data_IF_588112465339
#
_entry.id   IF_588112465339
#
_cell.length_a   1.000
_cell.length_b   1.000
_cell.length_c   1.000
_cell.angle_alpha   90.00
_cell.angle_beta   90.00
_cell.angle_gamma   90.00
#
_symmetry.space_group_name_H-M   'P 1'
#
loop_
_entity.id
_entity.type
_entity.pdbx_description
1 polymer ?
#
# COMPACT_ATOMS: atom_id res chain seq x y z
N UNK A 1 -16.23 -6.38 -5.02
CA UNK A 1 -15.18 -6.85 -5.06
C UNK A 1 -14.22 -6.76 -3.94
N UNK A 2 -13.76 -7.64 -3.67
CA UNK A 2 -13.13 -8.17 -1.77
C UNK A 2 -11.89 -8.05 -2.22
N UNK A 3 -11.30 -6.72 -1.16
CA UNK A 3 -9.63 -6.98 -1.53
C UNK A 3 -9.55 -7.50 -0.04
N UNK A 4 -8.62 -8.78 -0.59
CA UNK A 4 -8.43 -9.66 0.85
C UNK A 4 -6.72 -9.32 0.88
N UNK A 5 -5.83 -9.10 1.75
CA UNK A 5 -4.43 -9.29 1.71
C UNK A 5 -3.92 -10.77 2.54
N UNK A 6 -2.58 -11.12 1.41
CA UNK A 6 -1.90 -12.24 2.30
C UNK A 6 -1.15 -12.51 3.42
N UNK A 7 -0.99 -11.01 3.61
CA UNK A 7 -0.01 -11.04 5.00
C UNK A 7 -0.34 -9.47 5.21
N UNK A 8 -0.66 -9.81 6.91
CA UNK A 8 -1.17 -9.03 7.52
C UNK A 8 0.23 -8.33 8.57
N UNK A 9 1.20 -7.26 8.29
CA UNK A 9 2.33 -7.39 9.55
C UNK A 9 1.58 -6.03 10.62
N UNK A 10 1.99 -6.99 11.74
CA UNK A 10 2.05 -5.94 12.71
C UNK A 10 3.67 -5.34 13.29
N UNK A 11 3.54 -4.01 13.66
CA UNK A 11 4.88 -3.40 14.17
C UNK A 11 4.42 -3.50 15.72
N UNK A 12 5.73 -4.35 16.56
CA UNK A 12 5.64 -4.15 17.89
C UNK A 12 6.25 -3.44 18.25
N UNK A 13 6.06 -2.01 19.19
CA UNK A 13 6.92 -0.54 19.62
C UNK A 13 6.60 -0.18 20.67
N UNK A 14 7.41 0.01 21.39
CA UNK A 14 6.73 0.69 22.97
C UNK A 14 6.66 2.10 23.02
N UNK A 15 5.19 2.47 23.62
CA UNK A 15 4.47 3.65 23.57
C UNK A 15 5.53 4.76 23.92
N UNK A 16 6.50 4.79 24.81
CA UNK A 16 7.41 6.22 24.91
C UNK A 16 8.48 5.66 23.88
N UNK A 17 8.43 5.02 22.85
CA UNK A 17 9.44 5.58 21.90
C UNK A 17 8.16 5.87 20.66
N UNK A 18 7.33 5.91 20.45
CA UNK A 18 6.31 5.97 19.56
C UNK A 18 5.72 7.82 19.74
N UNK A 19 5.97 7.84 21.22
CA UNK A 19 5.69 9.62 21.71
C UNK A 19 6.79 10.35 21.29
N UNK A 20 8.14 9.51 21.81
CA UNK A 20 9.28 10.52 21.26
C UNK A 20 9.30 10.86 19.56
N UNK A 21 8.91 9.80 18.93
CA UNK A 21 8.67 9.74 17.74
C UNK A 21 7.31 11.08 16.89
N UNK A 22 6.60 11.45 17.84
CA UNK A 22 5.35 11.82 17.74
C UNK A 22 5.88 13.23 17.91
N UNK A 23 6.34 13.31 19.36
CA UNK A 23 7.10 14.77 19.66
C UNK A 23 7.83 15.64 18.81
N UNK A 24 8.57 14.84 18.10
CA UNK A 24 9.92 14.92 17.73
C UNK A 24 9.96 15.32 15.92
N UNK A 25 8.82 15.81 15.86
CA UNK A 25 8.11 15.91 14.73
C UNK A 25 8.23 17.81 14.51
N UNK A 26 9.14 17.82 13.03
CA UNK A 26 9.50 19.15 13.05
C UNK A 26 9.05 19.39 11.30
N UNK A 27 8.25 20.96 10.98
CA UNK A 27 7.94 20.94 9.65
C UNK A 27 8.63 22.11 9.27
N UNK A 28 9.06 22.36 8.37
CA UNK A 28 10.10 23.53 7.40
C UNK A 28 8.61 24.09 7.18
N UNK A 29 8.15 25.65 7.35
CA UNK A 29 7.18 26.90 6.63
C UNK A 29 7.62 26.86 5.64
N UNK A 30 8.74 27.21 4.80
CA UNK A 30 8.74 27.28 3.37
C UNK A 30 8.64 26.34 2.54
N UNK A 31 8.79 25.15 2.59
CA UNK A 31 9.06 24.04 1.77
C UNK A 31 7.85 22.80 2.36
N UNK A 32 7.56 23.22 3.34
CA UNK A 32 6.45 22.34 3.63
C UNK A 32 7.28 21.06 4.20
N UNK A 33 8.28 20.51 4.15
CA UNK A 33 9.11 19.45 4.54
C UNK A 33 8.85 19.23 6.03
N UNK A 34 8.77 17.85 6.40
CA UNK A 34 8.72 17.21 7.70
C UNK A 34 10.01 16.82 7.86
N UNK A 35 10.59 17.11 8.87
CA UNK A 35 11.99 16.50 9.64
C UNK A 35 11.70 16.02 11.17
N UNK A 36 12.68 15.34 11.24
CA UNK A 36 12.93 14.68 12.86
C UNK A 36 14.01 15.27 13.52
N UNK A 37 14.09 15.66 15.04
CA UNK A 37 15.14 15.75 15.53
C UNK A 37 16.56 15.14 15.37
N UNK A 38 16.31 13.68 15.55
CA UNK A 38 17.00 12.66 15.74
C UNK A 38 17.25 11.49 14.82
N UNK A 39 15.94 11.31 14.24
CA UNK A 39 16.01 10.40 13.07
C UNK A 39 16.07 11.14 11.54
N UNK A 40 16.03 12.31 11.19
CA UNK A 40 15.68 12.48 10.37
C UNK A 40 16.09 14.09 10.41
N UNK A 41 17.48 14.12 10.61
CA UNK A 41 17.70 16.14 10.69
C UNK A 41 17.63 16.68 9.45
N UNK A 42 17.37 17.17 8.53
CA UNK A 42 18.05 18.39 8.22
C UNK A 42 19.58 18.52 8.19
N UNK A 43 20.30 18.50 6.81
CA UNK A 43 21.09 19.00 6.86
C UNK A 43 21.92 20.25 6.41
N UNK A 44 20.87 21.11 6.09
CA UNK A 44 20.63 22.63 5.76
C UNK A 44 20.85 23.72 7.30
N UNK A 45 21.63 24.21 7.63
CA UNK A 45 21.53 24.47 9.02
C UNK A 45 20.20 26.04 9.08
N UNK A 46 20.40 26.52 8.11
CA UNK A 46 19.23 27.63 7.68
C UNK A 46 18.04 26.62 7.73
N UNK A 47 17.50 25.59 7.12
CA UNK A 47 16.52 24.86 7.55
C UNK A 47 16.54 24.54 9.14
N UNK A 48 17.41 24.12 9.62
CA UNK A 48 16.86 23.82 11.08
C UNK A 48 16.61 25.01 11.97
N UNK A 49 17.23 26.29 11.33
CA UNK A 49 16.74 27.64 12.32
C UNK A 49 15.37 27.82 12.39
N UNK A 50 14.69 27.43 11.04
CA UNK A 50 13.11 28.05 10.70
C UNK A 50 12.60 27.02 10.83
N UNK A 51 12.99 25.65 11.65
CA UNK A 51 11.93 24.54 11.68
C UNK A 51 11.54 24.66 13.00
N UNK A 52 9.58 24.54 12.84
CA UNK A 52 8.64 24.62 13.80
C UNK A 52 8.06 23.38 14.26
N UNK A 53 7.70 23.41 15.38
CA UNK A 53 6.90 22.18 15.86
C UNK A 53 5.23 22.43 15.82
N UNK A 54 4.38 21.66 15.61
CA UNK A 54 3.03 21.97 14.84
C UNK A 54 2.58 21.50 16.70
N UNK A 55 1.61 23.17 16.23
CA UNK A 55 0.34 22.56 17.43
C UNK A 55 -0.29 21.27 18.29
N UNK A 56 -0.44 20.70 17.19
CA UNK A 56 -0.88 19.18 17.45
C UNK A 56 0.22 18.48 17.87
N UNK A 57 1.01 18.47 17.93
CA UNK A 57 2.36 17.72 17.98
C UNK A 57 3.23 17.42 19.79
N UNK A 58 1.84 17.23 20.61
CA UNK A 58 1.97 17.59 21.79
C UNK A 58 1.87 15.78 22.60
N UNK A 59 2.24 15.70 23.76
CA UNK A 59 2.13 14.24 24.29
C UNK A 59 0.94 14.24 24.98
N UNK A 60 0.07 14.95 25.42
CA UNK A 60 -1.21 14.69 25.53
C UNK A 60 -1.82 14.06 24.08
N UNK A 61 -1.53 15.11 23.04
CA UNK A 61 -2.41 14.14 21.68
C UNK A 61 -1.69 12.97 21.35
N UNK A 62 -0.33 12.59 21.30
CA UNK A 62 0.31 11.63 20.94
C UNK A 62 -0.38 10.13 22.05
N UNK A 63 -0.51 10.36 22.93
CA UNK A 63 -1.42 9.46 24.23
C UNK A 63 -2.97 9.27 23.84
N UNK A 64 -3.62 10.14 23.77
CA UNK A 64 -5.26 10.33 23.35
C UNK A 64 -4.90 9.24 21.93
N UNK A 65 -4.29 9.43 21.43
CA UNK A 65 -4.03 8.47 19.64
C UNK A 65 -4.03 7.60 20.04
N UNK A 66 -2.89 7.29 20.65
CA UNK A 66 -2.36 6.10 20.95
C UNK A 66 -3.52 5.20 21.57
N UNK A 67 -3.79 5.81 22.69
CA UNK A 67 -5.08 4.79 23.16
C UNK A 67 -6.38 4.77 22.59
N UNK A 68 -6.82 5.47 21.05
CA UNK A 68 -8.02 5.35 20.40
C UNK A 68 -7.17 4.07 19.60
N UNK A 69 -6.09 4.18 19.22
CA UNK A 69 -5.80 2.59 18.55
C UNK A 69 -5.84 1.85 19.58
N UNK A 70 -5.42 1.44 20.16
CA UNK A 70 -5.52 0.56 21.18
C UNK A 70 -6.75 -0.02 21.21
N UNK A 71 -7.69 0.33 21.70
CA UNK A 71 -9.02 0.27 21.72
C UNK A 71 -9.55 -0.31 20.18
N UNK A 72 -9.14 0.51 19.47
CA UNK A 72 -9.39 -0.27 17.48
C UNK A 72 -9.19 -1.05 17.14
N UNK A 73 -7.81 -1.54 17.87
CA UNK A 73 -6.69 -2.49 17.21
C UNK A 73 -7.22 -4.09 17.48
N UNK A 74 -7.46 -4.10 18.36
CA UNK A 74 -8.19 -5.52 18.78
C UNK A 74 -9.25 -6.29 17.58
N UNK A 75 -10.36 -5.19 17.26
CA UNK A 75 -11.34 -5.58 16.05
C UNK A 75 -10.71 -5.94 14.90
N UNK A 76 -9.54 -5.51 14.70
CA UNK A 76 -8.68 -5.48 12.74
C UNK A 76 -8.30 -6.72 13.06
N UNK A 77 -7.06 -7.33 14.71
CA UNK A 77 -6.38 -8.28 14.69
C UNK A 77 -7.25 -9.54 14.74
N UNK A 78 -8.48 -9.31 14.91
CA UNK A 78 -9.41 -10.46 15.31
C UNK A 78 -9.64 -11.14 13.29
N UNK A 79 -10.07 -10.12 12.44
CA UNK A 79 -10.41 -10.37 11.79
C UNK A 79 -8.98 -10.96 10.95
N UNK A 80 -7.57 -10.36 11.02
CA UNK A 80 -6.43 -11.00 10.27
C UNK A 80 -5.69 -11.84 11.26
N UNK A 81 -6.11 -11.95 12.00
CA UNK A 81 -5.14 -13.66 13.00
C UNK A 81 -4.77 -14.35 12.17
N UNK A 82 -5.46 -14.96 11.20
CA UNK A 82 -4.42 -16.22 10.13
C UNK A 82 -3.79 -15.74 9.35
N UNK A 83 -3.31 -14.49 9.11
CA UNK A 83 -2.45 -14.10 8.27
C UNK A 83 -1.41 -12.75 8.85
N UNK A 84 -1.37 -12.90 10.01
CA UNK A 84 -1.08 -12.00 11.56
C UNK A 84 0.46 -12.35 11.39
N UNK A 85 1.82 -11.61 11.04
CA UNK A 85 3.08 -11.35 10.96
C UNK A 85 3.16 -10.55 12.19
N UNK A 86 3.67 -10.40 13.56
CA UNK A 86 4.15 -9.70 14.53
C UNK A 86 5.57 -9.55 14.32
N UNK A 87 6.11 -8.41 14.56
CA UNK A 87 7.28 -8.36 14.39
C UNK A 87 7.89 -7.61 15.81
N UNK A 88 9.12 -7.27 16.06
CA UNK A 88 9.75 -6.37 17.05
C UNK A 88 9.97 -5.22 16.38
N UNK A 89 9.66 -4.08 16.15
CA UNK A 89 9.96 -2.64 15.82
C UNK A 89 10.96 -1.89 16.44
N UNK A 90 11.10 -2.25 17.78
CA UNK A 90 12.24 -2.03 18.70
C UNK A 90 13.79 -1.71 18.29
N UNK A 91 13.97 -2.67 17.38
CA UNK A 91 14.87 -3.09 16.70
C UNK A 91 15.40 -1.90 15.38
N UNK A 92 17.32 -1.78 15.30
CA UNK A 92 17.04 -0.94 14.01
C UNK A 92 16.32 -1.21 12.53
N UNK A 93 16.47 0.46 11.83
CA UNK A 93 15.33 -0.04 10.96
C UNK A 93 15.78 -0.83 9.81
N UNK A 94 16.53 -1.20 10.11
CA UNK A 94 17.79 -2.26 9.02
C UNK A 94 17.59 -3.37 8.86
N UNK A 95 17.64 -4.03 10.79
CA UNK A 95 17.27 -4.95 10.72
C UNK A 95 15.82 -5.30 10.56
N UNK A 96 14.86 -4.88 10.98
CA UNK A 96 13.19 -4.81 10.86
C UNK A 96 13.12 -4.87 9.38
N UNK A 97 13.62 -3.87 8.56
CA UNK A 97 13.25 -4.16 6.80
C UNK A 97 14.00 -5.36 6.32
N UNK A 98 15.44 -5.60 6.87
CA UNK A 98 15.01 -7.16 5.92
C UNK A 98 14.89 -8.43 6.80
N UNK A 99 14.30 -8.15 7.70
CA UNK A 99 12.96 -9.17 8.36
C UNK A 99 12.16 -9.21 7.73
N UNK A 100 11.35 -7.91 7.23
CA UNK A 100 10.18 -7.42 6.44
C UNK A 100 10.38 -8.02 5.08
N UNK A 101 11.98 -8.19 4.25
CA UNK A 101 11.45 -8.36 2.72
C UNK A 101 11.64 -10.04 2.65
N UNK A 102 12.37 -10.76 4.43
CA UNK A 102 12.59 -11.82 4.42
C UNK A 102 10.92 -12.98 4.17
N UNK A 103 10.12 -11.77 5.07
CA UNK A 103 8.35 -12.40 5.19
C UNK A 103 7.99 -12.34 3.76
N UNK A 104 8.18 -11.27 2.70
CA UNK A 104 7.67 -11.19 1.50
C UNK A 104 7.93 -12.10 0.50
N UNK A 105 8.90 -12.23 0.68
CA UNK A 105 9.55 -13.21 0.23
C UNK A 105 9.56 -14.62 -0.17
N UNK A 106 9.36 -15.09 1.12
CA UNK A 106 8.41 -16.04 1.59
C UNK A 106 6.62 -16.08 1.21
N UNK A 107 6.27 -15.19 1.51
CA UNK A 107 5.26 -15.29 1.04
C UNK A 107 4.59 -15.47 -0.61
N UNK A 108 5.52 -14.60 -1.35
CA UNK A 108 5.64 -14.47 -2.90
C UNK A 108 6.09 -16.03 -3.66
N UNK A 109 6.84 -17.15 -3.17
CA UNK A 109 7.72 -18.27 -3.04
C UNK A 109 6.30 -19.26 -2.80
N UNK A 110 5.65 -19.35 -1.67
CA UNK A 110 4.17 -20.03 -1.08
C UNK A 110 2.98 -19.79 -2.43
N UNK A 111 2.73 -18.52 -2.62
CA UNK A 111 2.00 -18.52 -3.87
C UNK A 111 2.40 -18.99 -5.17
N UNK A 112 3.67 -18.88 -5.26
CA UNK A 112 4.27 -19.51 -7.33
C UNK A 112 4.12 -20.62 -7.10
N UNK A 113 4.23 -21.77 -5.59
CA UNK A 113 4.26 -23.02 -5.37
C UNK A 113 2.93 -23.55 -5.66
N UNK A 114 2.00 -22.85 -5.04
CA UNK A 114 0.38 -22.73 -5.24
C UNK A 114 0.01 -22.74 -6.63
N UNK A 115 0.50 -22.27 -7.49
CA UNK A 115 0.07 -21.55 -8.72
C UNK A 115 0.66 -23.10 -9.44
N UNK A 116 2.60 -23.34 -9.40
CA UNK A 116 2.72 -24.57 -9.83
C UNK A 116 2.48 -26.20 -9.61
N UNK A 117 1.41 -26.23 -8.08
CA UNK A 117 1.11 -27.16 -7.72
C UNK A 117 -0.42 -27.91 -8.03
N UNK A 118 -1.41 -26.53 -9.06
CA UNK A 118 -2.46 -26.55 -8.70
C UNK A 118 -3.91 -26.52 -8.21
N UNK A 119 -3.31 -26.34 -6.84
CA UNK A 119 -4.21 -26.00 -5.90
C UNK A 119 -5.19 -24.74 -6.29
N UNK A 120 -4.48 -23.38 -6.34
CA UNK A 120 -5.22 -22.46 -7.14
C UNK A 120 -6.20 -22.25 -8.66
N UNK A 121 -7.73 -23.12 -8.65
CA UNK A 121 -8.05 -23.26 -9.53
C UNK A 121 -9.12 -21.98 -10.07
N UNK A 122 -8.50 -20.78 -10.07
CA UNK A 122 -8.58 -20.49 -11.51
C UNK A 122 -10.06 -18.91 -11.46
N UNK A 123 -10.06 -18.05 -12.17
CA UNK A 123 -9.11 -17.77 -13.71
C UNK A 123 -9.11 -16.09 -13.13
N UNK A 124 -7.74 -15.71 -14.05
CA UNK A 124 -6.98 -14.23 -14.07
C UNK A 124 -7.89 -13.77 -15.44
N UNK A 125 -8.87 -14.54 -16.21
CA UNK A 125 -9.36 -14.38 -17.44
C UNK A 125 -10.94 -15.22 -17.63
N UNK A 126 -12.01 -15.12 -16.58
CA UNK A 126 -12.74 -15.76 -16.48
C UNK A 126 -13.89 -14.88 -17.84
N UNK A 127 -13.72 -13.62 -17.70
CA UNK A 127 -14.90 -12.69 -18.61
C UNK A 127 -13.71 -12.92 -20.08
N UNK A 128 -12.72 -13.03 -20.18
CA UNK A 128 -11.78 -12.83 -21.81
C UNK A 128 -12.11 -14.37 -22.39
N UNK A 129 -12.66 -15.21 -21.40
CA UNK A 129 -12.69 -17.08 -21.99
C UNK A 129 -14.31 -16.30 -23.18
N UNK A 130 -14.72 -16.22 -22.31
CA UNK A 130 -16.58 -15.71 -23.29
C UNK A 130 -16.05 -14.79 -24.36
N UNK A 131 -15.19 -13.84 -24.28
CA UNK A 131 -15.09 -12.56 -25.32
C UNK A 131 -14.08 -13.60 -26.30
N UNK A 132 -12.94 -14.84 -25.73
CA UNK A 132 -12.21 -15.18 -27.15
C UNK A 132 -12.77 -16.55 -27.71
N UNK A 133 -14.04 -16.93 -26.60
CA UNK A 133 -14.74 -17.83 -27.88
C UNK A 133 -15.81 -17.38 -28.48
N UNK A 134 -16.54 -15.90 -28.38
CA UNK A 134 -17.49 -15.49 -29.16
C UNK A 134 -16.20 -14.72 -30.47
N UNK A 135 -15.61 -14.25 -30.03
CA UNK A 135 -13.95 -13.47 -31.53
C UNK A 135 -14.33 -15.11 -32.40
N UNK A 136 -13.81 -16.30 -31.54
CA UNK A 136 -13.28 -17.53 -32.50
C UNK A 136 -14.56 -18.01 -33.55
N UNK A 137 -15.67 -18.06 -32.79
CA UNK A 137 -17.03 -18.64 -33.35
C UNK A 137 -17.25 -17.29 -34.66
N UNK A 138 -17.06 -15.89 -34.46
CA UNK A 138 -16.75 -15.13 -35.09
C UNK A 138 -16.16 -14.91 -36.54
N UNK A 139 -14.69 -15.88 -36.14
CA UNK A 139 -13.64 -15.92 -36.87
C UNK A 139 -13.80 -15.76 -38.05
N UNK A 140 -14.80 -16.76 -38.45
CA UNK A 140 -15.19 -17.55 -40.01
C UNK A 140 -16.05 -15.98 -40.37
N UNK A 141 -16.55 -15.58 -39.51
CA UNK A 141 -17.88 -13.99 -40.33
C UNK A 141 -16.55 -12.90 -40.44
N UNK A 142 -15.98 -12.86 -39.79
CA UNK A 142 -15.03 -11.76 -39.68
C UNK A 142 -13.66 -12.09 -40.92
N UNK A 143 -13.33 -12.83 -41.32
CA UNK A 143 -12.38 -13.26 -42.10
C UNK A 143 -13.46 -13.26 -43.32
N UNK A 144 -14.32 -13.26 -43.66
CA UNK A 144 -15.37 -13.64 -44.70
C UNK A 144 -15.83 -12.10 -45.30
N UNK A 145 -15.85 -10.86 -44.33
CA UNK A 145 -16.40 -9.77 -44.38
C UNK A 145 -15.43 -8.99 -45.50
N UNK A 146 -15.54 -8.87 -46.52
CA UNK A 146 -14.62 -7.82 -47.38
C UNK A 146 -14.91 -6.23 -46.41
N UNK A 147 -13.94 -5.95 -46.13
CA UNK A 147 -14.03 -4.57 -45.59
C UNK A 147 -14.68 -3.29 -46.19
N UNK A 148 -16.38 -3.04 -46.21
CA UNK A 148 -16.51 -2.00 -46.65
C UNK A 148 -16.09 -1.01 -45.73
N UNK A 149 -15.16 -0.22 -46.01
CA UNK A 149 -14.58 1.19 -45.66
C UNK A 149 -15.60 2.01 -45.60
N UNK A 150 -16.17 2.62 -44.34
CA UNK A 150 -17.30 3.86 -43.94
C UNK A 150 -16.12 4.65 -43.51
N UNK A 151 -15.49 5.37 -44.06
CA UNK A 151 -15.41 6.18 -43.33
C UNK A 151 -15.88 7.48 -42.33
N UNK A 152 -16.01 7.29 -40.98
CA UNK A 152 -16.52 8.13 -40.13
C UNK A 152 -15.87 8.99 -39.66
N UNK A 153 -16.19 10.37 -40.52
CA UNK A 153 -15.88 11.88 -40.38
C UNK A 153 -15.19 12.53 -39.17
N UNK A 154 -14.70 13.89 -39.22
CA UNK A 154 -13.64 14.42 -38.26
C UNK A 154 -13.65 14.42 -37.19
N UNK A 155 -14.84 13.92 -35.87
CA UNK A 155 -15.52 14.06 -34.87
C UNK A 155 -15.55 13.51 -33.84
N UNK A 156 -15.45 12.53 -33.70
CA UNK A 156 -15.43 11.36 -32.55
C UNK A 156 -13.67 10.54 -32.17
N UNK A 157 -13.76 11.05 -30.94
CA UNK A 157 -12.41 10.70 -29.99
C UNK A 157 -13.16 9.34 -28.92
N UNK A 158 -13.02 8.48 -29.01
CA UNK A 158 -13.15 7.26 -28.04
C UNK A 158 -12.42 7.36 -26.84
N UNK A 159 -12.45 7.49 -25.45
CA UNK A 159 -11.45 7.68 -24.29
C UNK A 159 -11.97 6.20 -23.84
N UNK A 160 -10.26 5.35 -23.75
CA UNK A 160 -10.73 4.22 -22.83
C UNK A 160 -10.09 4.50 -21.67
N UNK A 161 -10.42 3.64 -20.88
CA UNK A 161 -10.65 3.83 -19.27
C UNK A 161 -9.15 3.81 -18.48
N UNK A 162 -8.35 4.69 -17.29
CA UNK A 162 -7.22 4.62 -16.70
C UNK A 162 -7.37 3.76 -15.39
N UNK A 163 -6.60 2.77 -15.63
CA UNK A 163 -5.53 2.04 -14.66
C UNK A 163 -6.38 2.46 -13.03
N UNK A 164 -6.89 1.12 -12.86
CA UNK A 164 -6.89 0.77 -11.50
C UNK A 164 -5.82 1.33 -10.35
N UNK A 165 -5.88 1.91 -9.41
CA UNK A 165 -5.38 2.43 -8.16
C UNK A 165 -4.68 0.78 -7.26
N UNK A 166 -3.61 0.98 -7.02
CA UNK A 166 -3.22 0.02 -6.10
C UNK A 166 -3.16 0.90 -4.63
N UNK A 167 -3.93 0.17 -3.65
CA UNK A 167 -4.53 0.72 -2.37
C UNK A 167 -3.58 -0.46 -1.46
N UNK A 168 -2.40 0.79 -0.80
CA UNK A 168 -1.46 -0.04 0.23
C UNK A 168 -2.69 0.27 1.34
N UNK A 169 -3.33 -0.08 1.93
CA UNK A 169 -4.07 0.33 3.06
C UNK A 169 -3.40 -0.06 4.97
N UNK A 170 -2.74 1.10 5.48
CA UNK A 170 -2.36 0.85 6.75
C UNK A 170 -1.08 0.24 7.15
N UNK A 171 -0.20 1.24 6.77
CA UNK A 171 1.44 1.28 7.30
C UNK A 171 0.83 2.21 8.05
N UNK A 172 0.63 2.49 9.31
CA UNK A 172 0.77 3.47 10.21
C UNK A 172 2.04 4.05 9.61
N UNK A 173 1.28 5.11 9.03
CA UNK A 173 2.29 6.62 8.57
C UNK A 173 1.79 7.12 10.02
N UNK A 174 3.01 6.94 11.00
CA UNK A 174 3.33 8.06 11.97
C UNK A 174 4.15 9.14 10.55
N UNK A 175 3.62 9.70 9.84
CA UNK A 175 3.88 10.28 8.50
C UNK A 175 5.53 10.26 8.19
N UNK A 176 5.88 9.32 7.76
CA UNK A 176 6.93 9.24 6.87
C UNK A 176 6.88 10.42 5.54
N UNK A 177 6.82 11.40 5.83
CA UNK A 177 7.21 12.84 4.78
C UNK A 177 8.38 13.53 5.01
#
# INVERSE_FOLDING_TARGET
>A
MQIRPDIYIALDVHDDILIDRFVGRRLDPLTGKIYHIKNFPSENEEVKSRLVTRPDDTEENARSRLQIYKQNVDAILSTYFSILKKLDGNRSKEVVFKEIESLLTQVQKEKSNQEALGLIRQPKYGHLKELHQAIKLCEKALIAADPTVTSLGSQQEVLLPSFNALHITNVKSITCC
#
